data_IF_252935779054
#
_entry.id   IF_252935779054
#
_cell.length_a   1.000
_cell.length_b   1.000
_cell.length_c   1.000
_cell.angle_alpha   90.00
_cell.angle_beta   90.00
_cell.angle_gamma   90.00
#
_symmetry.space_group_name_H-M   'P 1'
#
loop_
_entity.id
_entity.type
_entity.pdbx_description
1 polymer ?
#
# COMPACT_ATOMS: atom_id res chain seq x y z
N UNK A 1 23.74 -12.97 33.35
CA UNK A 1 22.58 -12.28 33.26
C UNK A 1 23.12 -11.10 32.12
N UNK A 2 23.46 -10.47 32.27
CA UNK A 2 23.30 -9.85 30.87
C UNK A 2 23.71 -10.51 29.11
N UNK A 3 24.59 -11.36 29.11
CA UNK A 3 24.54 -12.18 28.29
C UNK A 3 23.33 -12.99 27.85
N UNK A 4 22.35 -13.20 28.89
CA UNK A 4 21.05 -13.77 28.53
C UNK A 4 20.36 -12.75 28.28
N UNK A 5 20.20 -11.66 28.72
CA UNK A 5 19.52 -10.63 28.39
C UNK A 5 19.67 -10.10 27.20
N UNK A 6 21.22 -10.31 26.47
CA UNK A 6 21.36 -10.18 25.19
C UNK A 6 20.74 -10.98 24.03
N UNK A 7 20.51 -12.63 24.55
CA UNK A 7 20.30 -13.31 23.29
C UNK A 7 18.48 -12.97 23.76
N UNK A 8 18.05 -12.88 24.94
CA UNK A 8 16.68 -12.71 24.67
C UNK A 8 16.41 -11.53 23.81
N UNK A 9 17.56 -10.50 23.74
CA UNK A 9 17.30 -9.37 22.62
C UNK A 9 17.37 -9.55 21.05
N UNK A 10 18.24 -10.92 21.14
CA UNK A 10 18.20 -11.23 19.68
C UNK A 10 17.09 -12.07 19.15
N UNK A 11 16.70 -13.08 20.11
CA UNK A 11 15.52 -13.99 19.63
C UNK A 11 14.26 -13.18 19.38
N UNK A 12 13.94 -12.42 20.49
CA UNK A 12 13.01 -11.67 20.75
C UNK A 12 12.88 -10.05 19.22
N UNK A 13 13.47 -10.39 18.65
CA UNK A 13 14.05 -8.90 17.26
C UNK A 13 13.60 -10.02 16.11
N UNK A 14 12.64 -10.55 15.55
CA UNK A 14 12.56 -10.91 14.22
C UNK A 14 12.75 -9.77 13.70
N UNK A 15 14.22 -9.75 13.15
CA UNK A 15 14.98 -9.15 12.13
C UNK A 15 13.79 -8.25 11.09
N UNK A 16 13.52 -7.40 11.46
CA UNK A 16 12.39 -6.85 10.29
C UNK A 16 13.01 -7.17 9.02
N UNK A 17 12.83 -7.97 8.22
CA UNK A 17 12.84 -8.33 6.90
C UNK A 17 11.81 -7.61 6.50
N UNK A 18 11.97 -6.21 6.59
CA UNK A 18 11.15 -5.24 5.32
C UNK A 18 11.05 -6.08 4.17
N UNK A 19 9.97 -6.89 4.37
CA UNK A 19 8.85 -7.41 3.38
C UNK A 19 9.21 -6.04 1.54
N UNK A 20 10.60 -6.66 0.99
CA UNK A 20 10.63 -6.01 -0.62
C UNK A 20 9.68 -6.00 -0.91
N UNK A 21 8.64 -5.13 -0.81
CA UNK A 21 7.36 -5.46 -1.34
C UNK A 21 7.29 -4.70 -3.12
N UNK A 22 7.15 -5.68 -4.14
CA UNK A 22 7.72 -5.70 -5.23
C UNK A 22 6.77 -4.49 -5.77
N UNK A 23 7.36 -3.46 -6.06
CA UNK A 23 6.64 -1.68 -6.34
C UNK A 23 5.90 -2.49 -7.76
N UNK A 24 4.28 -1.79 -7.51
CA UNK A 24 3.23 -2.43 -8.34
C UNK A 24 3.51 -1.37 -9.65
N UNK A 25 4.42 -0.39 -9.74
CA UNK A 25 4.76 0.28 -10.79
C UNK A 25 6.03 1.44 -10.60
N UNK A 26 6.71 1.29 -11.51
CA UNK A 26 8.02 2.39 -11.49
C UNK A 26 7.52 3.78 -11.74
N UNK A 27 6.10 3.78 -12.75
CA UNK A 27 5.34 5.24 -13.12
C UNK A 27 4.12 5.80 -12.87
N UNK A 28 3.50 6.50 -11.64
CA UNK A 28 2.69 6.98 -11.26
C UNK A 28 2.27 8.17 -12.22
N UNK A 29 1.05 8.67 -12.47
CA UNK A 29 -0.02 9.83 -12.68
C UNK A 29 0.25 10.01 -11.48
N UNK A 30 0.41 11.47 -11.17
CA UNK A 30 -0.08 12.36 -9.59
C UNK A 30 -0.57 13.24 -10.67
N UNK A 31 -2.16 14.30 -9.77
CA UNK A 31 -2.57 15.29 -10.32
C UNK A 31 -1.67 16.39 -10.13
N UNK A 32 -0.46 16.55 -9.50
CA UNK A 32 0.83 17.17 -9.35
C UNK A 32 2.15 16.51 -8.81
N UNK A 33 3.36 17.73 -9.00
CA UNK A 33 4.68 17.09 -8.79
C UNK A 33 4.95 16.59 -7.53
N UNK A 34 3.82 17.61 -6.70
CA UNK A 34 4.16 17.04 -5.25
C UNK A 34 2.61 16.18 -4.61
N UNK A 35 2.99 15.17 -3.82
CA UNK A 35 1.83 13.79 -4.01
C UNK A 35 1.05 14.04 -2.68
N UNK A 36 1.22 15.64 -2.24
CA UNK A 36 -0.47 15.94 -1.42
C UNK A 36 -1.59 15.99 -1.68
N UNK A 37 -1.51 16.73 -3.17
CA UNK A 37 -2.92 16.83 -3.56
C UNK A 37 -3.61 15.18 -4.18
N UNK A 38 -5.14 14.90 -3.65
CA UNK A 38 -6.28 14.29 -4.19
C UNK A 38 -6.33 14.56 -5.65
N UNK A 39 -6.44 13.62 -6.35
CA UNK A 39 -6.86 13.56 -7.54
C UNK A 39 -8.35 13.80 -7.49
N UNK A 40 -9.24 12.85 -7.02
CA UNK A 40 -10.45 12.76 -7.32
C UNK A 40 -11.11 11.76 -5.89
N UNK A 41 -12.46 12.54 -5.78
CA UNK A 41 -12.86 11.80 -4.47
C UNK A 41 -13.69 10.67 -5.35
N UNK A 42 -13.59 9.29 -4.81
CA UNK A 42 -14.67 8.33 -5.34
C UNK A 42 -15.48 7.78 -4.51
N UNK A 43 -16.70 6.89 -4.96
CA UNK A 43 -17.50 6.27 -4.40
C UNK A 43 -17.58 4.88 -4.75
N UNK A 44 -16.92 3.90 -3.80
CA UNK A 44 -16.95 2.80 -4.01
C UNK A 44 -18.34 2.06 -4.18
N UNK A 45 -18.56 1.07 -5.56
CA UNK A 45 -20.03 0.36 -6.11
C UNK A 45 -19.95 -0.92 -5.24
N UNK A 46 -19.17 -1.50 -5.04
CA UNK A 46 -19.03 -3.13 -4.49
C UNK A 46 -17.97 -2.98 -3.25
N UNK A 47 -18.38 -4.26 -3.25
CA UNK A 47 -17.27 -4.11 -1.73
C UNK A 47 -16.17 -5.10 -2.40
N UNK A 48 -14.90 -4.43 -2.27
CA UNK A 48 -13.59 -4.89 -2.50
C UNK A 48 -12.58 -5.62 -1.18
N UNK A 49 -12.92 -6.91 -1.00
CA UNK A 49 -11.65 -7.41 0.18
C UNK A 49 -10.29 -8.05 -0.22
N UNK A 50 -9.21 -7.03 -0.26
CA UNK A 50 -7.94 -7.17 -0.11
C UNK A 50 -7.13 -8.28 -0.24
N UNK A 51 -6.83 -8.69 -0.90
CA UNK A 51 -6.42 -10.44 -0.34
C UNK A 51 -4.82 -10.08 0.39
N UNK A 52 -4.21 -8.69 -0.04
CA UNK A 52 -2.70 -8.68 0.55
C UNK A 52 -2.59 -7.31 1.05
N UNK A 53 -2.46 -7.30 2.48
CA UNK A 53 -3.38 -5.99 3.54
C UNK A 53 -2.27 -4.74 3.50
N UNK A 54 -0.99 -5.19 2.79
CA UNK A 54 0.30 -4.93 2.68
C UNK A 54 0.43 -3.61 0.96
N UNK A 55 -0.64 -4.43 0.16
CA UNK A 55 -0.77 -3.55 -1.11
C UNK A 55 -1.86 -3.23 -1.61
N UNK A 56 -3.43 -3.74 -0.68
CA UNK A 56 -4.57 -3.00 -1.01
C UNK A 56 -5.53 -2.67 0.18
N UNK A 57 -6.18 -1.96 -0.12
CA UNK A 57 -6.76 -1.65 1.08
C UNK A 57 -8.50 -2.47 0.80
N UNK A 58 -8.92 -2.63 2.54
CA UNK A 58 -10.37 -2.98 2.14
C UNK A 58 -11.37 -1.77 1.60
N UNK A 59 -12.32 -1.87 1.01
CA UNK A 59 -13.48 -0.81 0.66
C UNK A 59 -14.34 -1.47 0.40
N UNK A 60 -15.48 -0.98 1.21
CA UNK A 60 -17.11 -1.33 1.16
C UNK A 60 -17.99 -0.56 0.53
N UNK A 61 -18.65 -0.80 -0.06
CA UNK A 61 -19.88 -0.55 -1.29
C UNK A 61 -20.67 0.51 -0.49
N UNK A 62 -20.48 1.75 -0.87
CA UNK A 62 -20.82 2.96 -0.61
C UNK A 62 -19.57 3.94 0.31
N UNK A 63 -18.42 3.23 0.74
CA UNK A 63 -17.86 4.10 1.13
C UNK A 63 -16.95 5.41 0.04
N UNK A 64 -16.71 6.98 0.77
CA UNK A 64 -15.87 7.32 -0.04
C UNK A 64 -14.65 6.94 0.16
N UNK A 65 -13.62 7.06 -1.15
CA UNK A 65 -12.49 6.89 -1.14
C UNK A 65 -11.54 7.84 -1.88
N UNK A 66 -10.54 8.99 -1.00
CA UNK A 66 -9.64 10.05 -1.36
C UNK A 66 -8.46 8.92 -2.37
N UNK A 67 -8.47 9.29 -3.94
CA UNK A 67 -7.50 8.88 -4.52
C UNK A 67 -6.69 9.42 -4.56
N UNK A 68 -5.21 9.45 -4.81
CA UNK A 68 -4.57 10.23 -5.28
C UNK A 68 -3.31 10.05 -6.10
N UNK A 69 -3.47 9.00 -6.83
CA UNK A 69 -2.78 9.00 -8.35
C UNK A 69 -3.30 7.02 -9.18
N UNK A 70 -3.30 7.99 -10.04
CA UNK A 70 -3.19 6.28 -10.97
C UNK A 70 -2.16 5.65 -11.23
N UNK A 71 -2.07 4.42 -10.93
CA UNK A 71 -0.63 3.58 -11.02
C UNK A 71 -0.43 3.57 -12.82
N UNK A 72 -0.01 3.59 -13.68
CA UNK A 72 0.57 3.35 -14.82
C UNK A 72 1.42 1.98 -14.70
N UNK A 73 -0.19 1.10 -15.86
CA UNK A 73 0.33 -0.19 -16.08
C UNK A 73 2.29 -0.65 -16.62
N UNK A 74 2.58 -1.41 -16.11
CA UNK A 74 3.78 -2.00 -16.49
C UNK A 74 3.34 -3.28 -17.56
N UNK A 75 3.69 -3.81 -18.76
CA UNK A 75 3.60 -4.42 -19.60
C UNK A 75 2.46 -5.49 -19.06
N UNK A 76 1.49 -5.33 -19.36
CA UNK A 76 0.11 -7.01 -19.34
C UNK A 76 -0.12 -6.88 -17.59
N UNK A 77 0.24 -5.55 -16.71
CA UNK A 77 -0.55 -5.40 -15.32
C UNK A 77 -2.16 -4.87 -15.80
N UNK A 78 -2.96 -5.02 -14.70
CA UNK A 78 -4.25 -4.42 -14.65
C UNK A 78 -3.99 -3.23 -13.80
N UNK A 79 -4.78 -2.42 -13.92
CA UNK A 79 -5.04 -0.53 -13.82
C UNK A 79 -5.54 -0.80 -12.68
N UNK A 80 -4.64 -0.03 -11.88
CA UNK A 80 -4.45 0.02 -10.55
C UNK A 80 -4.44 1.68 -10.15
N UNK A 81 -5.03 2.36 -8.45
CA UNK A 81 -5.03 3.60 -8.44
C UNK A 81 -4.72 3.63 -6.70
N UNK A 82 -3.79 4.56 -6.28
CA UNK A 82 -3.62 4.62 -5.00
C UNK A 82 -4.70 5.73 -4.68
N UNK A 83 -5.20 5.29 -2.97
CA UNK A 83 -6.29 6.11 -1.81
C UNK A 83 -6.15 5.46 -1.10
N UNK A 84 -6.70 6.13 -0.71
CA UNK A 84 -6.95 5.98 1.10
C UNK A 84 -8.39 6.02 2.16
#
# INVERSE_FOLDING_TARGET
YLMILLLCLRLMCPLATGIFMEKLTSKKLCADDDPVYTISLARAEEDYNASDCCTFINIKKGQLIYVYSKLMNEKDSGEFWAAS
#
